data_IF_899381337268
#
_entry.id   IF_899381337268
#
_cell.length_a   1.000
_cell.length_b   1.000
_cell.length_c   1.000
_cell.angle_alpha   90.00
_cell.angle_beta   90.00
_cell.angle_gamma   90.00
#
_symmetry.space_group_name_H-M   'P 1'
#
loop_
_entity.id
_entity.type
_entity.pdbx_description
1 polymer ?
#
# COMPACT_ATOMS: atom_id res chain seq x y z
N UNK A 1 -22.46 -9.50 -23.36
CA UNK A 1 -22.17 -8.43 -22.75
C UNK A 1 -21.75 -8.77 -21.70
N UNK A 2 -21.32 -9.12 -20.60
CA UNK A 2 -21.32 -9.39 -18.92
C UNK A 2 -21.15 -8.03 -18.14
N UNK A 3 -22.36 -7.54 -17.91
CA UNK A 3 -22.40 -6.36 -16.83
C UNK A 3 -21.52 -6.32 -15.52
N UNK A 4 -20.05 -6.28 -16.04
CA UNK A 4 -19.63 -6.37 -14.32
C UNK A 4 -20.48 -5.51 -13.29
N UNK A 5 -21.87 -6.40 -12.47
CA UNK A 5 -22.08 -5.32 -11.39
C UNK A 5 -21.17 -4.76 -10.29
N UNK A 6 -21.48 -3.10 -10.38
CA UNK A 6 -20.83 -2.53 -9.54
C UNK A 6 -21.26 -2.77 -7.97
N UNK A 7 -20.37 -2.95 -7.15
CA UNK A 7 -20.50 -3.10 -5.79
C UNK A 7 -21.07 -1.58 -5.39
N UNK A 8 -22.42 -1.72 -4.86
CA UNK A 8 -22.40 -0.24 -3.71
C UNK A 8 -21.41 0.17 -3.02
N UNK A 9 -20.75 1.30 -3.04
CA UNK A 9 -19.95 1.45 -1.41
C UNK A 9 -18.36 1.75 -2.09
N UNK A 10 -17.98 1.74 -3.64
CA UNK A 10 -16.82 1.84 -3.79
C UNK A 10 -16.02 3.23 -3.28
N UNK A 11 -15.27 3.38 -2.28
CA UNK A 11 -14.47 4.11 -2.10
C UNK A 11 -13.09 4.90 -2.93
N UNK A 12 -13.44 5.95 -3.43
CA UNK A 12 -12.45 6.77 -3.99
C UNK A 12 -11.54 7.14 -3.59
N UNK A 13 -10.20 7.51 -4.31
CA UNK A 13 -9.06 8.37 -4.03
C UNK A 13 -8.51 8.40 -5.40
N UNK A 14 -8.65 9.89 -5.69
CA UNK A 14 -8.49 10.52 -7.18
C UNK A 14 -8.48 9.20 -8.35
N UNK A 15 -7.63 8.60 -8.99
CA UNK A 15 -8.34 7.57 -10.39
C UNK A 15 -7.80 6.55 -9.83
N UNK A 16 -7.78 5.83 -8.55
CA UNK A 16 -7.68 4.71 -7.95
C UNK A 16 -9.41 4.44 -7.15
N UNK A 17 -9.66 3.39 -7.60
CA UNK A 17 -11.25 2.49 -7.20
C UNK A 17 -10.15 1.74 -5.91
N UNK A 18 -10.87 2.03 -4.93
CA UNK A 18 -10.22 1.67 -3.93
C UNK A 18 -11.38 -0.39 -3.51
N UNK A 19 -10.67 -1.44 -3.07
CA UNK A 19 -11.49 -2.48 -3.20
C UNK A 19 -11.63 -3.18 -1.94
N UNK A 20 -10.81 -3.79 -1.44
CA UNK A 20 -10.59 -4.36 -0.21
C UNK A 20 -9.41 -4.52 0.79
N UNK A 21 -9.23 -3.80 1.96
CA UNK A 21 -8.26 -4.59 2.76
C UNK A 21 -7.54 -5.70 2.59
N UNK A 22 -6.29 -5.67 2.32
CA UNK A 22 -5.08 -6.39 2.16
C UNK A 22 -4.67 -6.73 3.30
N UNK A 23 -4.05 -5.86 4.49
CA UNK A 23 -3.23 -5.79 5.31
C UNK A 23 -4.08 -4.99 6.72
N UNK A 24 -3.93 -5.12 7.87
CA UNK A 24 -4.72 -4.40 8.88
C UNK A 24 -2.78 -4.57 9.93
N UNK A 25 -2.16 -3.20 10.10
CA UNK A 25 -1.33 -3.11 11.33
C UNK A 25 -2.34 -2.08 11.83
N UNK A 26 -1.00 -1.95 13.14
CA UNK A 26 -1.29 -1.23 14.30
C UNK A 26 -1.74 0.06 14.23
N UNK A 27 -1.08 1.17 12.99
CA UNK A 27 -1.06 2.10 13.13
C UNK A 27 -1.04 2.52 11.06
N UNK A 28 -1.59 1.72 10.39
CA UNK A 28 -1.14 1.37 9.05
C UNK A 28 -2.41 0.83 8.48
N UNK A 29 -3.30 0.87 7.46
CA UNK A 29 -4.44 0.24 6.97
C UNK A 29 -3.70 0.07 5.51
N UNK A 30 -3.72 -1.43 5.13
CA UNK A 30 -3.42 -1.74 3.91
C UNK A 30 -4.77 -1.87 2.83
N UNK A 31 -5.00 -1.17 2.05
CA UNK A 31 -6.06 -1.14 0.95
C UNK A 31 -5.83 -1.66 -1.30
N UNK A 32 -6.44 -2.61 -1.30
CA UNK A 32 -6.01 -2.89 -2.52
C UNK A 32 -6.62 -1.71 -3.43
N UNK A 33 -6.04 -1.39 -4.37
CA UNK A 33 -6.97 -0.27 -5.05
C UNK A 33 -6.66 -0.52 -6.83
N UNK A 34 -7.72 -0.63 -7.98
CA UNK A 34 -7.47 -0.61 -8.82
C UNK A 34 -7.38 0.60 -9.68
N UNK A 35 -6.04 1.07 -10.97
CA UNK A 35 -6.17 2.42 -11.47
C UNK A 35 -7.40 2.17 -12.38
N UNK A 36 -8.47 3.08 -12.44
CA UNK A 36 -9.16 2.96 -13.76
C UNK A 36 -9.11 3.08 -15.32
N UNK A 37 -8.04 3.84 -15.34
CA UNK A 37 -7.04 3.92 -16.52
C UNK A 37 -6.46 2.72 -17.08
N UNK A 38 -5.44 2.49 -16.33
CA UNK A 38 -4.42 1.08 -16.55
C UNK A 38 -4.49 0.15 -16.33
N UNK A 39 -6.13 0.29 -15.62
CA UNK A 39 -6.51 -1.32 -14.75
C UNK A 39 -4.99 -2.05 -13.79
N UNK A 40 -4.43 -0.95 -13.73
CA UNK A 40 -3.48 -1.79 -12.55
C UNK A 40 -3.64 -1.95 -11.23
N UNK A 41 -2.99 -3.03 -10.77
CA UNK A 41 -3.36 -2.89 -9.32
C UNK A 41 -2.52 -2.52 -8.59
N UNK A 42 -2.86 -2.07 -7.58
CA UNK A 42 -1.75 -1.37 -6.29
C UNK A 42 -2.18 -1.35 -4.74
N UNK A 43 -1.38 -1.27 -3.80
CA UNK A 43 -1.76 -1.58 -2.83
C UNK A 43 -1.48 0.07 -2.29
N UNK A 44 -2.07 0.75 -1.09
CA UNK A 44 -2.15 1.91 -0.70
C UNK A 44 -2.72 1.61 1.01
N UNK A 45 -1.43 1.56 1.31
CA UNK A 45 -1.16 1.95 3.03
C UNK A 45 -1.50 3.27 3.54
N UNK A 46 -2.62 3.41 4.46
CA UNK A 46 -2.91 4.37 4.76
C UNK A 46 -2.16 4.71 6.46
N UNK A 47 -1.39 5.50 6.60
CA UNK A 47 -0.78 5.71 7.59
C UNK A 47 -1.69 6.66 8.64
N UNK A 48 -2.17 6.45 9.66
CA UNK A 48 -2.50 7.73 10.72
C UNK A 48 -1.50 8.06 11.66
N UNK A 49 -1.41 9.49 11.64
CA UNK A 49 -0.57 10.33 12.07
C UNK A 49 -0.63 10.61 13.63
N UNK A 50 -2.12 10.66 14.05
CA UNK A 50 -2.41 11.16 14.92
C UNK A 50 -2.18 10.09 16.11
N UNK A 51 -1.70 8.66 16.00
CA UNK A 51 -1.45 7.35 16.58
C UNK A 51 -0.16 7.04 16.80
N UNK A 52 0.48 7.75 16.13
CA UNK A 52 2.10 7.65 16.31
C UNK A 52 2.88 8.79 17.32
N UNK A 53 3.27 7.50 17.64
CA UNK A 53 4.69 8.14 18.68
C UNK A 53 5.87 8.79 17.87
N UNK A 54 6.46 9.58 18.51
CA UNK A 54 7.74 9.79 17.42
C UNK A 54 8.76 8.90 17.62
N UNK A 55 9.03 7.80 18.15
CA UNK A 55 9.65 6.52 17.37
C UNK A 55 9.60 5.69 16.39
N UNK A 56 7.67 6.00 16.44
CA UNK A 56 7.04 4.91 15.19
C UNK A 56 7.14 6.13 14.06
N UNK A 57 6.96 7.23 14.43
CA UNK A 57 7.06 8.09 12.85
C UNK A 57 8.50 7.78 12.23
N UNK A 58 9.35 7.90 13.02
CA UNK A 58 10.95 7.98 12.62
C UNK A 58 10.80 6.64 11.92
N UNK A 59 10.24 5.37 12.45
CA UNK A 59 10.32 4.31 11.43
C UNK A 59 9.52 4.06 10.31
N UNK A 60 8.14 5.14 10.22
CA UNK A 60 7.64 5.02 9.12
C UNK A 60 8.39 5.87 8.02
N UNK A 61 9.05 6.61 8.73
CA UNK A 61 9.77 7.88 7.34
C UNK A 61 11.07 6.63 6.96
N UNK A 62 11.87 6.05 7.89
CA UNK A 62 12.94 5.09 7.21
C UNK A 62 12.62 4.00 6.44
N UNK A 63 10.98 3.55 6.77
CA UNK A 63 10.64 2.74 5.77
C UNK A 63 10.13 3.32 4.51
N UNK A 64 9.76 4.52 4.18
CA UNK A 64 9.75 5.18 3.09
C UNK A 64 10.93 5.46 1.99
N UNK A 65 11.56 6.02 3.22
CA UNK A 65 13.00 5.99 2.63
C UNK A 65 13.97 4.65 1.80
N UNK A 66 13.86 3.68 2.73
CA UNK A 66 14.30 2.49 2.13
C UNK A 66 13.15 1.99 1.07
N UNK A 67 11.80 2.83 0.80
CA UNK A 67 11.28 2.17 -0.71
C UNK A 67 11.89 3.03 -1.42
N UNK A 68 12.01 4.57 -1.46
CA UNK A 68 12.75 5.14 -2.01
C UNK A 68 14.01 4.77 -3.17
N UNK A 69 14.84 3.96 -2.12
CA UNK A 69 16.15 3.86 -2.81
C UNK A 69 16.05 2.47 -3.40
N UNK A 70 15.15 1.40 -3.07
CA UNK A 70 15.23 0.16 -3.63
C UNK A 70 14.34 0.21 -5.05
N UNK A 71 15.30 -0.18 -6.10
CA UNK A 71 14.07 0.16 -7.59
C UNK A 71 14.35 -1.15 -7.85
N UNK A 72 14.08 -2.72 -7.84
CA UNK A 72 14.65 -3.90 -8.52
C UNK A 72 13.02 -4.04 -9.09
N UNK A 73 13.42 -5.12 -10.52
CA UNK A 73 12.15 -6.09 -10.97
C UNK A 73 11.54 -6.69 -10.27
N UNK A 74 12.16 -7.37 -8.82
CA UNK A 74 11.19 -8.19 -8.14
C UNK A 74 10.96 -7.65 -6.99
N UNK A 75 11.01 -6.41 -6.32
CA UNK A 75 10.97 -5.51 -5.22
C UNK A 75 9.57 -4.42 -5.46
N UNK A 76 8.94 -4.57 -4.17
CA UNK A 76 7.73 -3.44 -4.33
C UNK A 76 8.16 -2.47 -4.76
N UNK A 77 7.79 -1.77 -6.01
CA UNK A 77 8.22 -0.36 -6.11
C UNK A 77 7.44 1.08 -4.88
N UNK A 78 7.66 1.64 -5.04
CA UNK A 78 7.05 3.17 -4.65
C UNK A 78 6.57 3.72 -5.71
N UNK A 79 5.41 4.02 -6.14
CA UNK A 79 4.87 4.80 -6.94
C UNK A 79 4.83 5.95 -6.36
N UNK A 80 4.09 6.63 -5.12
CA UNK A 80 3.74 7.52 -5.07
C UNK A 80 3.65 8.06 -3.48
N UNK A 81 3.82 8.89 -2.71
CA UNK A 81 3.62 9.18 -1.91
C UNK A 81 2.95 10.25 -1.54
N UNK A 82 1.38 10.44 -1.15
CA UNK A 82 1.03 11.91 -0.59
C UNK A 82 1.05 12.06 1.14
N UNK A 83 1.09 12.84 1.53
CA UNK A 83 0.99 13.65 3.08
C UNK A 83 -0.23 14.16 2.83
N UNK A 84 -1.48 13.99 3.64
CA UNK A 84 -2.54 14.98 4.53
C UNK A 84 -1.77 15.28 5.39
N UNK A 85 -2.65 16.15 6.37
CA UNK A 85 -2.58 16.23 7.57
C UNK A 85 -2.43 15.64 8.79
N UNK A 86 -3.63 14.88 8.60
CA UNK A 86 -3.83 13.66 9.99
C UNK A 86 -3.32 11.93 8.98
N UNK A 87 -3.33 11.92 7.55
CA UNK A 87 -2.78 10.97 7.77
C UNK A 87 -1.64 10.75 5.92
N UNK A 88 -0.61 9.25 6.04
CA UNK A 88 -0.25 9.33 4.86
C UNK A 88 -0.41 8.21 3.73
N UNK A 89 -0.77 8.34 2.77
CA UNK A 89 -0.55 7.77 1.94
C UNK A 89 0.12 7.03 1.00
N UNK A 90 0.38 5.74 0.99
CA UNK A 90 1.91 5.20 0.58
C UNK A 90 1.64 4.20 -0.40
N UNK A 91 1.20 4.58 -1.70
CA UNK A 91 0.92 4.07 -3.15
C UNK A 91 2.11 3.20 -3.64
N UNK A 92 1.72 1.73 -3.60
CA UNK A 92 2.87 0.62 -3.98
C UNK A 92 2.21 0.36 -5.58
N UNK A 93 3.39 -0.33 -6.43
CA UNK A 93 2.98 -1.41 -7.28
C UNK A 93 3.16 -2.78 -7.19
N UNK A 94 2.33 -3.12 -6.90
CA UNK A 94 2.90 -5.00 -6.91
C UNK A 94 2.60 -5.90 -8.31
N UNK A 95 3.66 -6.50 -8.67
CA UNK A 95 4.25 -7.26 -10.04
C UNK A 95 3.03 -8.44 -9.80
N UNK A 96 2.98 -9.01 -8.48
CA UNK A 96 1.98 -10.39 -8.83
C UNK A 96 0.96 -9.82 -7.50
N UNK A 97 -0.22 -10.38 -7.78
CA UNK A 97 -1.21 -10.07 -6.86
C UNK A 97 -0.92 -11.00 -5.06
N UNK A 98 -0.56 -11.87 -5.11
CA UNK A 98 0.19 -12.63 -4.19
C UNK A 98 0.98 -11.78 -3.09
N UNK A 99 1.94 -11.17 -3.75
CA UNK A 99 2.92 -10.11 -3.06
C UNK A 99 2.20 -8.76 -2.22
N UNK A 100 0.94 -8.53 -2.13
CA UNK A 100 0.54 -8.14 -1.35
C UNK A 100 0.49 -7.54 -0.42
N UNK A 101 1.50 -8.42 0.97
CA UNK A 101 1.25 -8.10 2.20
C UNK A 101 2.66 -7.26 2.31
N UNK A 102 1.74 -5.83 2.85
CA UNK A 102 2.77 -4.66 3.32
C UNK A 102 3.84 -4.86 4.40
N UNK A 103 5.21 -4.99 4.63
CA UNK A 103 5.97 -5.58 5.54
C UNK A 103 5.53 -3.87 6.72
N UNK A 104 4.66 -4.48 8.05
CA UNK A 104 4.48 -4.06 9.11
C UNK A 104 4.50 -4.87 10.25
N UNK A 105 5.09 -6.09 10.28
CA UNK A 105 5.42 -6.72 10.81
C UNK A 105 6.84 -7.68 10.82
N UNK A 106 7.45 -7.90 12.12
CA UNK A 106 8.96 -7.98 12.10
C UNK A 106 9.22 -9.47 11.47
N UNK A 107 8.14 -10.13 11.42
CA UNK A 107 7.56 -11.36 11.35
C UNK A 107 7.77 -12.01 9.72
N UNK A 108 7.44 -11.40 9.03
CA UNK A 108 7.60 -11.43 7.12
C UNK A 108 9.28 -11.64 6.66
N UNK A 109 9.91 -11.64 6.92
CA UNK A 109 11.46 -12.19 6.62
C UNK A 109 11.15 -13.32 5.79
N UNK A 110 10.15 -14.24 5.51
CA UNK A 110 9.83 -15.15 4.57
C UNK A 110 10.04 -14.95 3.15
N UNK A 111 10.14 -13.72 2.44
CA UNK A 111 10.08 -12.81 1.30
C UNK A 111 11.63 -13.40 0.55
N UNK A 112 13.17 -13.56 1.54
CA UNK A 112 14.20 -13.71 0.74
C UNK A 112 14.09 -15.28 0.96
N UNK A 113 13.85 -16.16 0.99
CA UNK A 113 14.21 -17.95 0.56
C UNK A 113 13.26 -18.51 -0.15
N UNK A 114 12.71 -18.11 -1.73
CA UNK A 114 12.51 -18.79 -2.68
C UNK A 114 12.20 -17.75 -4.15
N UNK A 115 13.63 -17.90 -4.10
CA UNK A 115 14.30 -17.76 -5.83
C UNK A 115 15.11 -18.27 -6.35
#
# INVERSE_FOLDING_TARGET
MVMAERPKGQIRVGFYDIERTIGKGNFAVVKLAKHRITKTEVAIKIIDKTQLDEANLKKVYREVQIMKLISHNHIIKLYQTQAYYKFTLVQVHCRRATEIVAPSTQTDLKWMEKS
#
